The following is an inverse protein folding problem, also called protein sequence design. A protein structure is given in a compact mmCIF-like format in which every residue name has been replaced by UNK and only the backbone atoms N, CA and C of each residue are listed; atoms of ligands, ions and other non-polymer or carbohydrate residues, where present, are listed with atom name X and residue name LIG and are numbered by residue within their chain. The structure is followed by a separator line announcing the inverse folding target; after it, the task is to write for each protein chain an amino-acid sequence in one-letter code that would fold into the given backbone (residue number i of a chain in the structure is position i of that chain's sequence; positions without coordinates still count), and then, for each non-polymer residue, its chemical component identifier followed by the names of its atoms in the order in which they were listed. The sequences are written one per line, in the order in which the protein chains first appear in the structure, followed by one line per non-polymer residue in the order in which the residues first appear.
data_IF_651471536796
#
_entry.id   IF_651471536796
#
_cell.length_a   1.000
_cell.length_b   1.000
_cell.length_c   1.000
_cell.angle_alpha   90.00
_cell.angle_beta   90.00
_cell.angle_gamma   90.00
#
_symmetry.space_group_name_H-M   'P 1'
#
loop_
_entity.id
_entity.type
_entity.pdbx_description
1 polymer ?
#
# COMPACT_ATOMS: atom_id res chain seq x y z
N UNK A 1 2.88 -21.65 10.89
CA UNK A 1 4.05 -20.92 10.44
C UNK A 1 3.00 -19.72 10.66
N UNK A 2 3.47 -19.29 11.70
CA UNK A 2 3.08 -17.45 12.17
C UNK A 2 2.92 -16.80 11.19
N UNK A 3 1.52 -15.84 10.86
CA UNK A 3 1.15 -14.91 10.36
C UNK A 3 2.78 -13.95 9.96
N UNK A 4 3.38 -13.29 9.09
CA UNK A 4 3.89 -12.05 9.12
C UNK A 4 3.49 -11.18 10.08
N UNK A 5 2.07 -10.78 10.37
CA UNK A 5 1.83 -10.08 11.55
C UNK A 5 2.04 -10.63 12.95
N UNK A 6 2.09 -11.85 13.31
CA UNK A 6 2.36 -12.49 14.87
C UNK A 6 4.29 -11.85 14.65
N UNK A 7 4.70 -11.95 13.88
CA UNK A 7 6.36 -12.12 13.97
C UNK A 7 6.39 -10.34 14.22
N UNK A 8 6.10 -9.44 13.43
CA UNK A 8 5.90 -8.59 13.42
C UNK A 8 5.71 -7.96 14.94
N UNK A 9 4.42 -8.55 15.89
CA UNK A 9 3.30 -8.59 17.11
C UNK A 9 5.32 -9.58 18.26
N UNK A 10 5.77 -9.98 17.93
CA UNK A 10 7.01 -10.84 19.03
C UNK A 10 8.03 -9.52 18.98
N UNK A 11 7.71 -8.78 18.16
CA UNK A 11 9.42 -7.74 18.64
C UNK A 11 10.43 -8.58 18.64
N UNK A 12 10.68 -9.39 17.75
CA UNK A 12 11.56 -10.62 17.93
C UNK A 12 12.43 -10.15 16.54
N UNK A 13 12.22 -9.34 15.80
CA UNK A 13 13.30 -9.18 14.48
C UNK A 13 14.47 -7.33 15.10
N UNK A 14 15.16 -7.85 13.89
CA UNK A 14 16.32 -6.33 13.77
C UNK A 14 15.98 -5.76 12.56
N UNK A 15 15.25 -6.21 11.50
CA UNK A 15 14.65 -5.26 10.60
C UNK A 15 13.85 -5.80 9.88
N UNK A 16 13.15 -5.04 9.32
CA UNK A 16 12.44 -5.49 8.00
C UNK A 16 12.23 -4.50 7.21
N UNK A 17 11.00 -4.52 6.16
CA UNK A 17 10.82 -3.84 4.98
C UNK A 17 9.23 -3.44 5.02
N UNK A 18 9.02 -2.38 4.78
CA UNK A 18 7.75 -1.34 5.09
C UNK A 18 7.70 -0.38 3.73
N UNK A 19 6.14 -0.09 3.32
CA UNK A 19 6.31 1.25 2.90
C UNK A 19 6.42 2.32 3.37
N UNK A 20 7.18 3.08 3.16
CA UNK A 20 8.16 4.63 4.30
C UNK A 20 6.64 5.33 3.76
N UNK A 21 6.05 6.05 4.76
CA UNK A 21 5.78 6.99 4.79
C UNK A 21 6.37 8.11 6.22
N UNK A 22 5.95 9.19 6.30
CA UNK A 22 6.26 10.27 7.57
C UNK A 22 5.93 9.53 8.67
N UNK A 23 4.66 8.96 8.79
CA UNK A 23 4.01 8.39 10.25
C UNK A 23 4.65 6.73 10.53
N UNK A 24 5.73 5.83 9.31
CA UNK A 24 5.92 4.75 9.77
C UNK A 24 6.80 4.66 11.11
N UNK A 25 7.74 5.04 11.17
CA UNK A 25 8.66 5.32 12.38
C UNK A 25 7.51 5.35 14.05
N UNK A 26 6.76 6.84 13.49
CA UNK A 26 5.62 6.85 15.02
C UNK A 26 4.49 5.72 15.46
N UNK A 27 3.99 5.21 14.09
CA UNK A 27 3.55 3.95 14.28
C UNK A 27 4.48 2.61 14.59
N UNK A 28 5.21 2.15 13.65
CA UNK A 28 6.08 1.19 14.47
C UNK A 28 6.59 1.20 16.13
N UNK A 29 6.90 2.33 16.50
CA UNK A 29 7.36 2.67 17.74
C UNK A 29 6.23 2.50 18.43
N UNK A 30 5.17 3.31 18.19
CA UNK A 30 3.52 2.86 19.19
C UNK A 30 3.09 1.57 19.30
N UNK A 31 3.30 1.05 18.14
CA UNK A 31 2.71 -0.37 18.10
C UNK A 31 3.65 -1.61 19.05
N UNK A 32 4.84 -0.79 18.98
CA UNK A 32 6.11 -2.16 19.73
C UNK A 32 6.44 -1.61 21.13
N UNK A 33 5.95 -0.47 21.87
CA UNK A 33 6.21 -0.10 22.63
C UNK A 33 7.82 0.43 22.78
N UNK A 34 8.69 0.36 21.94
CA UNK A 34 9.67 0.43 22.29
C UNK A 34 10.75 1.49 20.51
N UNK A 35 11.93 2.43 20.47
CA UNK A 35 11.80 3.06 19.48
C UNK A 35 11.93 2.17 18.16
N UNK A 36 11.71 2.80 17.12
CA UNK A 36 11.80 2.28 15.54
C UNK A 36 12.44 2.75 15.09
N UNK A 37 13.48 2.98 13.92
CA UNK A 37 14.36 3.46 13.56
C UNK A 37 13.69 3.73 11.68
N UNK A 38 12.66 3.99 10.94
CA UNK A 38 12.76 4.05 9.35
C UNK A 38 13.23 4.85 8.80
N UNK A 39 14.14 3.82 7.67
CA UNK A 39 15.61 4.37 6.90
C UNK A 39 14.64 4.06 5.37
N UNK A 40 14.73 5.36 4.98
CA UNK A 40 14.29 5.43 3.49
C UNK A 40 14.83 4.71 2.17
N UNK A 41 15.34 3.49 1.65
CA UNK A 41 16.55 3.05 0.64
C UNK A 41 15.91 4.00 -0.61
N UNK A 42 15.21 4.40 -1.16
CA UNK A 42 15.06 4.78 -2.37
C UNK A 42 14.44 6.18 -2.08
N UNK A 43 14.61 6.90 -3.33
CA UNK A 43 13.48 8.13 -2.93
C UNK A 43 12.04 7.76 -3.73
N UNK A 44 10.44 8.94 -3.30
CA UNK A 44 9.81 8.58 -3.18
C UNK A 44 9.46 8.75 -4.93
N UNK A 45 8.40 7.35 -4.94
CA UNK A 45 8.01 6.65 -6.33
C UNK A 45 6.73 6.79 -6.78
N UNK A 46 6.12 7.52 -7.46
CA UNK A 46 4.52 6.85 -7.72
C UNK A 46 4.26 5.84 -8.77
N UNK A 47 3.81 5.69 -9.09
CA UNK A 47 3.39 4.24 -9.77
C UNK A 47 1.67 4.07 -9.92
N UNK A 48 1.19 3.56 -10.99
CA UNK A 48 0.32 3.25 -11.67
C UNK A 48 -0.48 2.81 -10.39
N UNK A 49 -0.34 1.75 -9.74
CA UNK A 49 -0.49 0.70 -8.14
C UNK A 49 -0.86 1.73 -7.04
N UNK A 50 -0.10 2.87 -7.00
CA UNK A 50 -0.02 3.97 -5.89
C UNK A 50 -1.15 5.20 -6.44
N UNK A 51 -1.74 5.04 -7.31
CA UNK A 51 -2.71 5.94 -7.85
C UNK A 51 -4.21 5.21 -7.85
N UNK A 52 -4.24 4.12 -7.70
CA UNK A 52 -5.19 2.69 -8.34
C UNK A 52 -5.23 2.39 -6.73
N UNK A 53 -4.62 2.51 -5.58
CA UNK A 53 -5.16 1.63 -4.66
C UNK A 53 -6.04 1.65 -3.73
N UNK A 54 -6.69 2.80 -3.48
CA UNK A 54 -7.84 3.07 -3.01
C UNK A 54 -8.90 3.91 -3.67
N UNK A 55 -9.11 3.10 -4.67
CA UNK A 55 -10.40 3.71 -5.71
C UNK A 55 -11.84 3.46 -5.68
N UNK A 56 -12.65 4.35 -5.42
CA UNK A 56 -14.34 4.54 -4.56
C UNK A 56 -14.89 4.30 -6.67
N UNK A 57 -16.13 3.69 -6.29
CA UNK A 57 -17.24 3.53 -7.59
C UNK A 57 -18.70 3.15 -7.41
N UNK A 58 -19.83 4.10 -7.92
CA UNK A 58 -20.75 3.68 -7.45
C UNK A 58 -21.30 2.67 -8.19
N UNK A 59 -22.15 1.94 -7.90
CA UNK A 59 -22.33 0.50 -8.54
C UNK A 59 -23.52 1.07 -9.60
N UNK A 60 -23.32 0.49 -10.97
CA UNK A 60 -24.31 0.49 -11.92
C UNK A 60 -26.07 0.45 -11.99
N UNK A 61 -25.94 -0.72 -10.91
CA UNK A 61 -27.32 -1.21 -10.02
C UNK A 61 -27.61 -0.30 -9.54
N UNK A 62 -26.85 0.67 -8.38
CA UNK A 62 -27.42 1.51 -7.69
C UNK A 62 -28.85 2.62 -7.52
N UNK A 63 -29.51 2.18 -6.96
CA UNK A 63 -31.05 3.11 -7.35
C UNK A 63 -31.01 4.28 -6.67
N UNK A 64 -29.66 5.22 -5.90
CA UNK A 64 -30.05 6.55 -6.30
C UNK A 64 -28.18 6.80 -6.50
N UNK A 65 -27.86 7.00 -7.54
CA UNK A 65 -26.67 7.09 -8.07
C UNK A 65 -25.83 8.30 -7.44
N UNK A 66 -26.93 9.43 -7.68
CA UNK A 66 -26.89 10.83 -7.44
C UNK A 66 -26.41 10.73 -5.53
N UNK A 67 -27.21 10.32 -5.20
CA UNK A 67 -27.08 10.53 -3.33
C UNK A 67 -25.94 9.66 -3.17
N UNK A 68 -25.05 8.98 -3.86
CA UNK A 68 -24.03 8.31 -3.64
C UNK A 68 -23.06 8.72 -4.18
N UNK A 69 -23.00 9.74 -4.95
CA UNK A 69 -22.40 10.83 -5.11
C UNK A 69 -22.08 11.90 -4.46
N UNK A 70 -22.97 12.30 -3.92
CA UNK A 70 -23.36 13.19 -2.95
C UNK A 70 -22.55 12.76 -1.63
N UNK A 71 -22.45 11.77 -1.49
CA UNK A 71 -22.14 11.39 0.14
C UNK A 71 -20.39 10.73 -0.45
N UNK A 72 -20.54 10.38 -1.48
CA UNK A 72 -18.53 10.67 -1.60
C UNK A 72 -18.22 12.01 -1.52
N UNK A 73 -18.98 13.21 -2.33
CA UNK A 73 -18.50 14.47 -2.19
C UNK A 73 -17.74 14.91 -0.83
N UNK A 74 -18.99 14.65 0.22
CA UNK A 74 -18.82 15.12 1.60
C UNK A 74 -17.27 14.27 2.12
N UNK A 75 -17.24 13.20 1.85
CA UNK A 75 -16.33 12.16 2.36
C UNK A 75 -14.61 13.50 1.77
N UNK A 76 -15.20 13.95 0.98
CA UNK A 76 -13.99 15.02 0.40
C UNK A 76 -13.42 15.60 0.77
N UNK A 77 -14.85 16.44 1.56
CA UNK A 77 -15.08 17.83 1.56
C UNK A 77 -15.48 18.12 3.52
N UNK A 78 -15.75 17.64 4.06
CA UNK A 78 -16.58 17.41 5.32
C UNK A 78 -15.73 16.92 6.55
N UNK A 79 -15.00 17.66 7.05
CA UNK A 79 -13.79 16.73 8.09
C UNK A 79 -15.01 16.36 9.33
N UNK A 80 -15.56 16.82 9.55
CA UNK A 80 -16.72 15.72 10.75
C UNK A 80 -17.18 14.80 10.09
N UNK A 81 -17.86 14.46 8.95
CA UNK A 81 -18.24 12.96 8.37
C UNK A 81 -17.24 11.92 8.13
N UNK A 82 -16.21 13.01 7.88
CA UNK A 82 -14.84 12.09 7.59
C UNK A 82 -14.26 11.35 8.75
N UNK A 83 -14.06 12.58 9.64
CA UNK A 83 -13.61 11.97 10.91
C UNK A 83 -14.43 10.40 11.52
N UNK A 84 -15.31 11.41 11.99
CA UNK A 84 -16.72 9.84 12.31
C UNK A 84 -16.92 8.78 11.68
N UNK A 85 -15.95 8.38 10.63
CA UNK A 85 -15.86 6.93 9.86
C UNK A 85 -14.55 6.81 10.38
N UNK A 86 -13.78 7.53 10.73
CA UNK A 86 -12.34 7.26 10.51
C UNK A 86 -12.23 6.75 11.95
N UNK A 87 -12.35 7.90 12.93
CA UNK A 87 -12.37 7.53 14.13
C UNK A 87 -13.50 7.32 15.49
N UNK A 88 -14.49 7.54 14.91
CA UNK A 88 -15.75 7.23 15.14
C UNK A 88 -16.42 8.42 16.03
N UNK A 89 -16.81 8.64 17.56
CA UNK A 89 -17.62 9.31 18.61
C UNK A 89 -16.42 9.79 19.51
N UNK A 90 -16.04 11.27 19.91
CA UNK A 90 -15.28 11.88 20.51
C UNK A 90 -16.29 11.63 21.92
N UNK A 91 -14.89 11.55 22.79
CA UNK A 91 -15.54 10.77 24.16
C UNK A 91 -16.06 9.28 24.34
N UNK A 92 -16.14 9.04 23.62
CA UNK A 92 -16.59 7.42 23.32
C UNK A 92 -15.11 6.41 22.56
N UNK A 93 -15.10 6.87 21.46
CA UNK A 93 -13.82 6.34 20.94
C UNK A 93 -12.66 6.71 21.09
N UNK A 94 -12.54 7.84 21.33
CA UNK A 94 -11.00 8.88 21.34
C UNK A 94 -11.60 9.90 21.80
N UNK A 95 -10.68 10.95 22.45
CA UNK A 95 -10.18 11.86 23.20
C UNK A 95 -9.37 13.32 22.36
N UNK A 96 -9.83 14.65 22.48
CA UNK A 96 -9.43 15.12 21.31
C UNK A 96 -8.54 16.06 22.78
N UNK A 97 -7.26 16.61 22.18
CA UNK A 97 -6.91 17.36 22.92
C UNK A 97 -6.62 18.72 22.84
N UNK A 98 -5.98 19.71 23.50
CA UNK A 98 -6.45 21.01 23.36
C UNK A 98 -5.27 21.72 21.82
N UNK A 99 -4.64 20.93 21.41
CA UNK A 99 -3.75 21.12 20.33
C UNK A 99 -4.15 20.43 19.03
N UNK A 100 -5.55 19.54 18.72
CA UNK A 100 -6.48 19.61 17.78
C UNK A 100 -5.78 18.01 17.41
N UNK A 101 -5.15 17.46 18.16
CA UNK A 101 -4.15 15.92 17.95
C UNK A 101 -5.97 15.02 19.00
N UNK A 102 -5.74 13.65 18.34
CA UNK A 102 -6.51 12.95 19.10
C UNK A 102 -6.09 11.84 19.77
N UNK A 103 -6.39 11.31 21.28
CA UNK A 103 -5.97 10.18 21.70
C UNK A 103 -6.68 8.69 21.59
N UNK A 104 -6.60 7.16 20.91
CA UNK A 104 -7.43 6.76 20.85
C UNK A 104 -6.71 5.27 21.95
N UNK A 105 -7.42 4.89 22.01
CA UNK A 105 -7.37 3.11 23.26
C UNK A 105 -6.95 2.27 21.95
N UNK A 106 -5.96 1.89 22.09
CA UNK A 106 -5.57 0.98 20.60
C UNK A 106 -6.60 -0.36 20.83
N UNK A 107 -7.44 -0.81 21.65
CA UNK A 107 -8.87 -1.82 20.70
C UNK A 107 -10.04 -0.97 20.26
N UNK A 108 -9.70 0.87 20.72
CA UNK A 108 -10.83 1.67 20.07
C UNK A 108 -11.33 1.56 18.62
N UNK A 109 -12.57 1.69 18.24
CA UNK A 109 -13.24 1.71 16.23
C UNK A 109 -12.12 2.40 15.98
N UNK A 110 -11.67 2.07 14.97
CA UNK A 110 -10.93 2.88 13.83
C UNK A 110 -10.99 2.47 12.20
N UNK A 111 -11.06 3.47 11.10
CA UNK A 111 -10.77 2.41 9.80
C UNK A 111 -9.91 3.82 9.39
N UNK A 112 -8.93 2.80 8.62
CA UNK A 112 -7.33 3.80 7.97
C UNK A 112 -7.85 4.67 7.45
N UNK A 113 -7.58 6.12 7.38
CA UNK A 113 -7.73 6.93 6.69
C UNK A 113 -7.52 7.45 5.52
N UNK A 114 -6.58 6.61 5.09
CA UNK A 114 -6.13 6.27 3.56
C UNK A 114 -6.80 5.12 2.86
N UNK A 115 -8.01 4.70 2.81
CA UNK A 115 -8.71 3.93 2.55
C UNK A 115 -9.83 4.71 1.78
N UNK A 116 -10.46 5.59 1.98
CA UNK A 116 -11.36 6.27 1.76
C UNK A 116 -11.52 8.02 1.83
N UNK A 117 -11.86 8.83 1.16
CA UNK A 117 -11.85 10.12 0.85
C UNK A 117 -10.84 11.11 0.92
N UNK A 118 -10.45 11.95 1.47
CA UNK A 118 -9.76 12.68 1.55
C UNK A 118 -8.99 12.69 3.12
N UNK A 119 -7.59 12.02 2.56
CA UNK A 119 -6.98 11.57 4.30
C UNK A 119 -6.53 12.94 4.57
N UNK A 120 -6.21 14.15 3.99
CA UNK A 120 -5.74 15.08 4.80
C UNK A 120 -6.60 15.92 5.34
N UNK A 121 -8.06 15.39 6.12
CA UNK A 121 -8.94 15.63 6.55
C UNK A 121 -9.22 15.15 7.82
N UNK A 122 -8.12 14.30 7.85
CA UNK A 122 -8.09 13.00 9.37
C UNK A 122 -7.49 14.20 10.11
N UNK A 123 -7.87 14.17 11.57
CA UNK A 123 -7.24 14.21 12.95
C UNK A 123 -5.62 13.56 12.93
N UNK A 124 -4.48 14.08 13.55
CA UNK A 124 -3.51 13.31 13.60
C UNK A 124 -3.47 12.70 15.18
N UNK A 125 -3.10 11.94 14.94
CA UNK A 125 -2.76 10.83 16.46
C UNK A 125 -1.85 11.59 17.46
N UNK A 126 -2.02 11.23 18.61
CA UNK A 126 -0.76 12.29 19.70
C UNK A 126 0.40 11.75 19.60
N UNK A 127 0.65 10.14 19.02
CA UNK A 127 1.98 10.04 18.60
C UNK A 127 2.56 10.08 17.57
N UNK A 128 1.83 10.58 16.35
CA UNK A 128 2.39 10.69 15.13
C UNK A 128 3.45 12.63 15.08
N UNK A 129 4.26 12.77 14.11
CA UNK A 129 4.79 14.54 14.10
C UNK A 129 4.06 15.27 13.85
N UNK A 130 4.20 16.21 14.55
CA UNK A 130 3.16 17.41 14.55
C UNK A 130 3.25 18.32 12.99
N UNK A 131 4.35 18.07 11.93
CA UNK A 131 4.25 18.15 10.96
C UNK A 131 3.97 17.34 9.58
N UNK A 132 3.14 15.78 10.19
CA UNK A 132 2.86 15.15 9.33
C UNK A 132 2.63 15.62 8.55
N UNK A 133 1.70 16.83 7.82
CA UNK A 133 0.99 17.07 6.43
C UNK A 133 2.41 17.64 5.84
N UNK A 134 3.01 18.48 6.21
CA UNK A 134 3.96 19.23 5.46
C UNK A 134 4.96 18.28 5.50
N UNK A 135 5.09 17.03 5.92
CA UNK A 135 6.01 16.34 5.31
C UNK A 135 5.67 14.94 4.23
N UNK A 136 4.05 14.66 4.61
CA UNK A 136 3.45 14.12 3.26
C UNK A 136 3.06 14.72 2.16
N UNK A 137 3.08 16.16 2.05
CA UNK A 137 2.90 17.29 1.43
C UNK A 137 4.40 16.98 0.60
N UNK A 138 5.41 17.15 1.32
CA UNK A 138 6.44 17.31 0.81
C UNK A 138 7.11 15.95 -0.13
N UNK A 139 6.75 15.02 0.66
CA UNK A 139 6.91 13.90 -0.44
C UNK A 139 6.33 13.57 -1.70
N UNK A 140 5.14 13.94 -1.36
CA UNK A 140 4.21 14.15 -2.80
C UNK A 140 4.82 14.61 -3.68
N UNK A 141 4.82 15.80 -3.35
CA UNK A 141 5.88 16.90 -4.40
C UNK A 141 7.10 16.49 -4.57
N UNK A 142 8.12 16.18 -4.10
CA UNK A 142 9.16 15.22 -4.38
C UNK A 142 9.27 13.82 -5.10
N UNK A 143 8.54 13.45 -5.36
CA UNK A 143 7.85 12.08 -5.88
C UNK A 143 8.24 11.95 -7.20
N UNK A 144 9.25 11.16 -7.67
CA UNK A 144 9.08 10.59 -9.39
C UNK A 144 7.90 10.03 -9.15
N UNK A 145 7.77 10.96 -10.83
CA UNK A 145 6.60 9.86 -11.70
C UNK A 145 7.33 8.71 -12.14
N UNK A 146 6.34 7.74 -11.99
CA UNK A 146 6.76 6.67 -13.19
C UNK A 146 6.41 6.98 -14.50
N UNK A 147 7.08 6.72 -15.35
CA UNK A 147 7.24 6.84 -16.74
C UNK A 147 6.34 6.21 -17.65
N UNK A 148 5.93 4.84 -17.01
CA UNK A 148 4.84 3.79 -16.69
C UNK A 148 3.58 3.93 -16.46
N UNK A 149 3.10 5.14 -15.96
CA UNK A 149 2.19 5.22 -14.88
C UNK A 149 0.69 4.85 -15.87
N UNK A 150 0.91 5.66 -16.94
CA UNK A 150 -0.35 5.39 -17.98
C UNK A 150 -0.55 4.02 -18.69
N UNK A 151 0.79 2.90 -18.36
CA UNK A 151 0.70 2.06 -19.32
C UNK A 151 0.13 0.65 -18.62
N UNK A 152 -0.89 -0.03 -19.09
CA UNK A 152 -1.92 -1.24 -18.33
C UNK A 152 -1.47 -2.13 -19.21
N UNK A 153 -0.97 -3.38 -18.73
CA UNK A 153 -0.58 -4.50 -19.21
C UNK A 153 -1.54 -5.14 -19.75
N UNK A 154 -2.31 -6.00 -20.60
CA UNK A 154 -3.74 -6.83 -20.81
C UNK A 154 -2.65 -8.38 -20.76
N UNK A 155 -2.77 -9.64 -19.95
CA UNK A 155 -2.36 -10.88 -19.75
C UNK A 155 -3.28 -11.69 -20.35
N UNK A 156 -4.07 -11.37 -21.05
CA UNK A 156 -5.23 -12.21 -22.03
C UNK A 156 -4.43 -13.26 -22.93
N UNK A 157 -3.45 -12.93 -23.51
CA UNK A 157 -2.42 -13.77 -24.34
C UNK A 157 -1.62 -14.54 -23.54
N UNK A 158 -1.25 -14.59 -22.31
CA UNK A 158 -0.75 -15.36 -21.48
C UNK A 158 -0.45 -15.40 -20.56
N UNK A 159 -2.01 -15.51 -20.15
CA UNK A 159 -2.77 -15.91 -18.48
C UNK A 159 -2.47 -17.36 -18.39
N UNK A 160 -2.34 -17.95 -19.05
CA UNK A 160 -1.68 -19.63 -18.73
C UNK A 160 -0.89 -19.56 -18.13
N UNK A 161 0.85 -19.08 -18.56
CA UNK A 161 2.00 -18.37 -17.98
C UNK A 161 2.01 -17.96 -17.03
N UNK A 162 1.55 -16.79 -16.97
CA UNK A 162 1.21 -16.14 -15.22
C UNK A 162 0.45 -16.83 -14.36
N UNK A 163 -0.35 -17.72 -14.83
CA UNK A 163 -0.88 -18.76 -13.77
C UNK A 163 0.55 -19.94 -13.11
N UNK A 164 0.65 -20.32 -13.96
CA UNK A 164 2.56 -21.46 -13.74
C UNK A 164 3.33 -20.57 -12.63
N UNK A 165 3.55 -19.44 -13.61
CA UNK A 165 4.38 -18.58 -13.02
C UNK A 165 3.79 -18.42 -11.39
N UNK A 166 2.70 -17.67 -11.09
CA UNK A 166 2.35 -17.64 -9.58
C UNK A 166 2.42 -19.10 -8.89
N UNK A 167 2.28 -20.23 -9.29
CA UNK A 167 2.90 -21.66 -8.47
C UNK A 167 4.00 -21.79 -8.14
N UNK A 168 4.83 -21.44 -9.47
CA UNK A 168 6.46 -21.62 -9.16
C UNK A 168 6.76 -20.62 -8.11
N UNK A 169 6.40 -19.16 -7.92
CA UNK A 169 6.52 -18.06 -6.87
C UNK A 169 6.31 -19.06 -5.51
N UNK A 170 4.89 -19.44 -5.28
CA UNK A 170 4.27 -19.36 -4.20
C UNK A 170 5.34 -20.84 -3.73
N UNK A 171 5.78 -21.76 -4.00
CA UNK A 171 6.80 -22.85 -4.17
C UNK A 171 8.05 -22.40 -3.36
N UNK A 172 8.28 -21.21 -3.85
CA UNK A 172 9.86 -20.84 -4.28
C UNK A 172 9.91 -19.91 -2.97
N UNK A 173 9.16 -18.97 -2.50
CA UNK A 173 9.24 -17.70 -1.51
C UNK A 173 9.50 -18.42 -0.21
N UNK A 174 9.13 -19.07 0.27
CA UNK A 174 9.03 -18.99 1.68
C UNK A 174 10.35 -20.11 1.70
N UNK A 175 10.96 -20.85 1.25
CA UNK A 175 12.20 -21.61 1.15
C UNK A 175 13.44 -20.29 1.31
N UNK A 176 13.67 -19.34 0.07
CA UNK A 176 14.55 -18.66 0.02
C UNK A 176 14.43 -17.40 0.82
N UNK A 177 13.23 -16.70 0.88
CA UNK A 177 13.36 -15.89 1.73
C UNK A 177 13.50 -15.82 3.60
N UNK A 178 13.48 -17.41 3.67
CA UNK A 178 13.32 -17.57 5.36
C UNK A 178 15.18 -18.08 5.55
N UNK A 179 16.01 -18.12 4.57
CA UNK A 179 17.01 -19.10 4.39
C UNK A 179 17.40 -20.55 5.09
N UNK A 180 15.97 -21.25 4.48
CA UNK A 180 16.24 -22.51 4.86
C UNK A 180 17.06 -23.52 3.40
N UNK A 181 16.99 -22.89 2.45
CA UNK A 181 18.23 -23.37 1.42
C UNK A 181 19.03 -22.25 0.81
N UNK A 182 20.09 -22.73 0.54
CA UNK A 182 21.45 -22.36 -0.22
C UNK A 182 21.10 -21.09 -1.33
N UNK A 183 21.43 -20.02 -1.52
CA UNK A 183 20.51 -19.38 -2.87
C UNK A 183 21.78 -19.89 -3.97
N UNK A 184 23.06 -20.00 -3.47
CA UNK A 184 23.55 -20.23 -5.35
C UNK A 184 23.08 -21.19 -5.59
N UNK A 185 22.66 -22.10 -4.76
CA UNK A 185 22.92 -23.48 -5.42
C UNK A 185 21.20 -23.72 -5.71
N UNK A 186 20.38 -22.89 -5.12
CA UNK A 186 18.50 -22.81 -5.22
C UNK A 186 18.53 -21.81 -6.77
N UNK A 187 18.72 -20.80 -6.88
CA UNK A 187 18.24 -19.75 -7.68
C UNK A 187 18.75 -20.31 -8.98
N UNK A 188 20.03 -20.97 -9.42
CA UNK A 188 19.68 -21.35 -11.00
C UNK A 188 17.96 -22.29 -11.27
N UNK A 189 18.00 -23.24 -10.21
CA UNK A 189 17.11 -24.34 -10.24
C UNK A 189 15.60 -23.51 -10.45
N UNK A 190 15.28 -22.03 -9.58
CA UNK A 190 14.47 -21.35 -9.79
C UNK A 190 14.25 -20.51 -10.99
N UNK A 191 15.30 -20.16 -11.73
CA UNK A 191 15.23 -19.34 -13.28
C UNK A 191 14.59 -20.60 -14.30
N UNK A 192 15.33 -21.87 -14.12
CA UNK A 192 14.97 -22.85 -14.77
C UNK A 192 13.35 -23.36 -14.87
N UNK A 193 13.04 -23.19 -13.60
CA UNK A 193 11.17 -23.13 -13.57
C UNK A 193 10.40 -22.66 -14.35
N UNK A 194 11.07 -20.84 -14.04
CA UNK A 194 10.25 -19.76 -14.63
C UNK A 194 9.90 -19.53 -16.12
N UNK A 195 11.49 -20.44 -16.12
CA UNK A 195 11.44 -20.36 -18.28
C UNK A 195 10.86 -21.19 -18.41
N UNK A 196 10.67 -22.37 -18.10
CA UNK A 196 9.32 -23.84 -18.07
C UNK A 196 7.93 -23.78 -17.89
N UNK A 197 7.46 -22.52 -16.55
CA UNK A 197 6.41 -21.73 -17.12
C UNK A 197 6.14 -20.65 -18.15
N UNK A 198 7.23 -20.97 -18.81
CA UNK A 198 6.99 -19.36 -20.02
C UNK A 198 7.45 -18.19 -19.72
N UNK A 199 8.01 -17.95 -18.75
CA UNK A 199 8.67 -16.53 -18.09
C UNK A 199 9.05 -15.41 -19.51
N UNK A 200 9.74 -16.22 -20.47
CA UNK A 200 10.10 -15.71 -21.51
C UNK A 200 9.05 -15.09 -22.47
N UNK A 201 7.66 -15.78 -22.62
CA UNK A 201 6.96 -15.32 -23.61
C UNK A 201 5.78 -14.19 -22.79
N UNK A 202 6.14 -14.32 -21.26
CA UNK A 202 4.66 -13.26 -20.84
C UNK A 202 6.06 -11.79 -20.99
N UNK A 203 7.12 -11.82 -20.98
CA UNK A 203 8.05 -10.91 -21.06
C UNK A 203 7.82 -10.60 -22.44
N UNK A 204 8.29 -11.54 -23.29
CA UNK A 204 8.19 -10.78 -24.74
C UNK A 204 6.43 -10.11 -25.02
N UNK A 205 5.60 -10.77 -24.11
CA UNK A 205 4.40 -9.80 -25.10
C UNK A 205 4.44 -8.75 -23.98
N UNK A 206 4.98 -8.57 -23.21
CA UNK A 206 5.16 -7.38 -22.07
C UNK A 206 5.69 -6.31 -23.02
N UNK A 207 6.61 -6.49 -23.15
CA UNK A 207 7.89 -5.77 -24.28
C UNK A 207 6.66 -5.13 -25.15
N UNK A 208 6.64 -6.17 -26.21
CA UNK A 208 5.67 -5.66 -27.35
C UNK A 208 4.58 -4.78 -26.73
N UNK A 209 3.48 -4.99 -26.17
CA UNK A 209 2.81 -3.89 -25.23
C UNK A 209 3.50 -2.50 -25.09
N UNK A 210 4.65 -2.67 -24.73
CA UNK A 210 5.17 -1.64 -24.17
C UNK A 210 5.44 -0.82 -25.47
N UNK A 211 6.21 -1.42 -26.37
CA UNK A 211 6.77 -0.74 -27.66
C UNK A 211 5.54 -0.04 -28.32
N UNK A 212 4.83 -1.21 -28.48
CA UNK A 212 3.33 -0.37 -29.04
C UNK A 212 2.34 0.86 -27.91
N UNK A 213 2.72 0.99 -26.54
CA UNK A 213 2.66 2.07 -26.52
C UNK A 213 3.12 3.22 -26.24
N UNK A 214 4.21 3.36 -26.44
CA UNK A 214 5.59 4.08 -26.67
C UNK A 214 5.10 4.60 -27.52
N UNK A 215 5.10 3.89 -28.73
CA UNK A 215 4.92 4.39 -30.69
C UNK A 215 3.66 5.36 -30.33
N UNK A 216 3.02 4.91 -29.49
CA UNK A 216 1.39 5.62 -29.90
C UNK A 216 1.44 6.65 -28.87
N UNK A 217 2.62 7.03 -28.14
CA UNK A 217 2.80 8.53 -27.75
C UNK A 217 2.69 9.85 -28.03
N UNK A 218 3.16 9.95 -29.51
CA UNK A 218 3.67 11.08 -29.90
C UNK A 218 2.01 11.82 -30.30
#
# INVERSE_FOLDING_TARGET
IKSAEDIDESGKWFAGSASYTPKTEAEASHKLGYAVKAIPIREPFITKKDTEFHMQAISSTSGNPERAMMFLNLLYTDPYLYNLIAYGIEGKHYEKRASGVIEKPGNAYFVEPCTFGNSNLSYNLSYYPKNLKEELKSLNTKAIISPLLKFSFNPDKVESEIEKITDVTEEIEGPLFTGTVDPDAYLPKIIDKYKKAGLDKVMLEMQRQLDNWNSNRK
#
